data_IF_823003586009
#
_entry.id   IF_823003586009
#
_cell.length_a   1.000
_cell.length_b   1.000
_cell.length_c   1.000
_cell.angle_alpha   90.00
_cell.angle_beta   90.00
_cell.angle_gamma   90.00
#
_symmetry.space_group_name_H-M   'P 1'
#
loop_
_entity.id
_entity.type
_entity.pdbx_description
1 polymer ?
#
# COMPACT_ATOMS: atom_id res chain seq x y z
N UNK A 1 18.35 12.44 -12.84
CA UNK A 1 17.12 12.99 -11.72
C UNK A 1 16.31 11.60 -11.70
N UNK A 2 15.60 11.71 -10.62
CA UNK A 2 14.31 10.97 -10.59
C UNK A 2 13.27 11.40 -10.44
N UNK A 3 12.21 10.62 -10.89
CA UNK A 3 10.88 10.85 -10.30
C UNK A 3 10.10 9.67 -9.88
N UNK A 4 9.49 9.92 -8.68
CA UNK A 4 8.38 8.71 -7.93
C UNK A 4 6.83 9.25 -7.84
N UNK A 5 6.28 7.97 -7.95
CA UNK A 5 5.00 8.41 -8.53
C UNK A 5 4.47 6.70 -8.19
N UNK A 6 3.64 6.90 -6.86
CA UNK A 6 2.48 5.77 -6.39
C UNK A 6 1.33 5.43 -7.45
N UNK A 7 1.37 4.14 -8.15
CA UNK A 7 -0.13 3.76 -8.60
C UNK A 7 -1.19 3.96 -7.72
N UNK A 8 -1.13 3.91 -6.56
CA UNK A 8 -2.47 3.30 -5.68
C UNK A 8 -3.22 4.39 -5.53
N UNK A 9 -2.66 5.54 -4.46
CA UNK A 9 -3.46 6.56 -4.14
C UNK A 9 -2.63 7.65 -3.50
N UNK A 10 -3.19 8.53 -2.73
CA UNK A 10 -2.61 10.12 -1.74
C UNK A 10 -1.96 9.83 -0.69
N UNK A 11 -2.10 8.26 -0.23
CA UNK A 11 -1.71 7.96 1.09
C UNK A 11 -0.47 7.27 0.90
N UNK A 12 -0.18 6.38 0.01
CA UNK A 12 1.29 5.95 -0.35
C UNK A 12 1.92 7.47 -1.26
N UNK A 13 1.21 7.94 -1.48
CA UNK A 13 2.40 9.71 -2.01
C UNK A 13 3.21 10.18 -0.46
N UNK A 14 2.09 10.59 0.33
CA UNK A 14 2.08 11.25 1.49
C UNK A 14 2.96 10.38 2.57
N UNK A 15 3.16 9.11 2.52
CA UNK A 15 3.95 8.05 3.10
C UNK A 15 5.56 8.15 2.71
N UNK A 16 5.43 7.92 1.48
CA UNK A 16 6.92 8.18 0.10
C UNK A 16 7.77 9.52 0.57
N UNK A 17 6.32 10.49 0.22
CA UNK A 17 7.32 11.87 0.80
C UNK A 17 7.67 12.32 1.79
N UNK A 18 7.04 11.45 3.01
CA UNK A 18 7.48 11.71 4.36
C UNK A 18 9.10 11.57 4.33
N UNK A 19 9.40 9.86 3.71
CA UNK A 19 10.65 9.26 3.80
C UNK A 19 12.04 10.09 3.56
N UNK A 20 12.75 10.20 4.76
CA UNK A 20 13.77 10.94 4.82
C UNK A 20 14.70 10.57 3.86
N UNK A 21 14.90 9.29 3.16
CA UNK A 21 15.69 8.79 2.61
C UNK A 21 15.40 9.05 0.87
N UNK A 22 14.40 9.86 0.84
CA UNK A 22 14.09 10.34 -0.48
C UNK A 22 14.09 11.79 -0.33
N UNK A 23 14.31 12.22 0.47
CA UNK A 23 14.22 13.95 0.89
C UNK A 23 15.36 14.33 -0.50
N UNK A 24 14.94 15.13 -1.34
CA UNK A 24 15.78 15.80 -2.80
C UNK A 24 15.38 15.03 -4.00
N UNK A 25 14.03 13.77 -3.87
CA UNK A 25 13.77 13.24 -4.68
C UNK A 25 12.30 13.92 -4.97
N UNK A 26 11.42 13.93 -6.67
CA UNK A 26 10.31 14.34 -7.32
C UNK A 26 9.37 13.20 -6.68
N UNK A 27 8.67 13.52 -5.43
CA UNK A 27 7.76 12.46 -5.52
C UNK A 27 6.20 12.84 -5.89
N UNK A 28 5.64 12.44 -7.29
CA UNK A 28 4.85 13.48 -7.54
C UNK A 28 2.96 12.36 -7.34
N UNK A 29 2.13 12.69 -7.35
CA UNK A 29 0.72 12.07 -7.54
C UNK A 29 0.50 11.32 -8.85
N UNK A 30 -0.65 10.20 -8.48
CA UNK A 30 -0.73 9.54 -9.38
C UNK A 30 -1.53 10.03 -10.81
N UNK A 31 -2.30 11.11 -9.90
CA UNK A 31 -2.51 11.88 -11.55
C UNK A 31 -1.46 13.04 -12.40
N UNK A 32 0.05 12.93 -12.13
CA UNK A 32 1.05 13.23 -12.66
C UNK A 32 1.46 12.38 -13.97
N UNK A 33 1.15 11.01 -13.37
CA UNK A 33 1.37 10.01 -14.06
C UNK A 33 0.36 10.19 -15.62
N UNK A 34 -0.65 10.56 -15.86
CA UNK A 34 -1.31 11.18 -16.35
C UNK A 34 -1.59 11.90 -16.78
N UNK A 35 -1.30 12.86 -16.75
CA UNK A 35 -0.91 14.63 -16.89
C UNK A 35 0.38 14.84 -17.86
N UNK A 36 1.23 13.34 -17.20
CA UNK A 36 2.45 13.67 -17.75
C UNK A 36 3.53 13.97 -17.17
N UNK A 37 3.59 14.89 -16.29
CA UNK A 37 4.41 15.53 -15.63
C UNK A 37 4.97 15.04 -14.73
N UNK A 38 4.94 13.79 -14.73
CA UNK A 38 5.80 12.87 -14.09
C UNK A 38 7.42 12.27 -15.02
N UNK A 39 7.02 13.22 -16.16
CA UNK A 39 8.10 12.70 -17.04
C UNK A 39 9.20 13.40 -17.28
N UNK A 40 10.28 13.29 -16.13
CA UNK A 40 11.34 14.48 -16.77
C UNK A 40 12.53 13.85 -17.85
N UNK A 41 12.73 14.68 -18.69
CA UNK A 41 13.19 13.66 -19.65
C UNK A 41 14.49 13.38 -19.75
N UNK A 42 15.30 12.31 -20.02
CA UNK A 42 16.43 11.75 -19.35
C UNK A 42 16.32 11.34 -18.07
N UNK A 43 15.53 10.95 -17.13
CA UNK A 43 15.20 10.54 -15.93
C UNK A 43 15.19 9.49 -15.91
N UNK A 44 15.41 9.28 -14.41
CA UNK A 44 14.01 7.72 -14.11
C UNK A 44 12.87 8.16 -13.53
N UNK A 45 12.30 7.17 -13.62
CA UNK A 45 10.87 7.09 -12.86
C UNK A 45 10.64 5.37 -12.69
N UNK A 46 10.25 6.05 -10.91
CA UNK A 46 10.16 4.89 -10.26
C UNK A 46 8.40 4.84 -9.78
N UNK A 47 7.93 4.01 -10.28
CA UNK A 47 6.51 3.75 -10.30
C UNK A 47 6.03 2.47 -8.81
N UNK A 48 5.72 3.07 -7.68
CA UNK A 48 5.63 2.43 -6.66
C UNK A 48 3.52 1.76 -6.76
N UNK A 49 3.81 0.41 -6.41
CA UNK A 49 2.92 -0.66 -6.36
C UNK A 49 2.12 -0.34 -7.86
N UNK A 50 3.39 -0.81 -8.71
CA UNK A 50 2.33 -0.63 -10.40
C UNK A 50 2.18 -2.16 -10.38
N UNK A 51 1.79 -3.09 -9.82
CA UNK A 51 0.41 -3.92 -9.73
C UNK A 51 -0.93 -3.55 -9.57
N UNK A 52 -1.09 -2.26 -9.04
CA UNK A 52 -2.49 -1.20 -9.26
C UNK A 52 -2.76 -0.79 -10.50
N UNK A 53 -1.63 -0.72 -11.37
CA UNK A 53 -1.82 -0.20 -13.13
C UNK A 53 -3.16 -1.09 -13.23
N UNK A 54 -3.88 -0.41 -14.29
CA UNK A 54 -4.65 -0.72 -15.47
C UNK A 54 -3.39 -1.37 -16.52
N UNK A 55 -4.27 -2.22 -17.50
CA UNK A 55 -3.71 -2.10 -18.27
C UNK A 55 -3.69 -0.86 -19.40
N UNK A 56 -4.61 0.05 -19.88
CA UNK A 56 -4.54 1.35 -19.95
C UNK A 56 -3.75 2.01 -19.62
N UNK A 57 -3.32 2.22 -18.09
CA UNK A 57 -2.70 3.13 -17.11
C UNK A 57 -1.28 2.69 -17.70
N UNK A 58 -0.83 1.81 -17.68
CA UNK A 58 0.58 0.95 -17.98
C UNK A 58 0.72 1.38 -19.66
N UNK A 59 -0.30 1.36 -20.81
CA UNK A 59 0.59 2.11 -21.91
C UNK A 59 0.35 3.33 -22.11
N UNK A 60 -0.26 4.52 -21.13
CA UNK A 60 0.05 5.46 -21.27
C UNK A 60 1.40 6.09 -21.10
N UNK A 61 1.59 5.24 -19.80
CA UNK A 61 3.05 5.37 -18.59
C UNK A 61 3.83 5.19 -19.80
N UNK A 62 4.18 4.30 -20.44
CA UNK A 62 5.29 3.20 -21.13
C UNK A 62 5.25 4.57 -22.69
N UNK A 63 4.32 4.76 -22.95
CA UNK A 63 4.18 5.94 -24.18
C UNK A 63 4.83 7.21 -23.76
N UNK A 64 4.23 7.69 -23.01
CA UNK A 64 4.86 9.01 -22.08
C UNK A 64 6.68 9.07 -21.76
N UNK A 65 6.60 7.77 -21.26
CA UNK A 65 8.25 7.37 -20.89
C UNK A 65 9.00 6.91 -21.77
N UNK A 66 8.96 6.76 -23.18
CA UNK A 66 9.63 6.44 -24.45
C UNK A 66 9.25 7.77 -25.24
N UNK A 67 8.38 8.96 -25.45
CA UNK A 67 8.37 10.07 -25.90
C UNK A 67 9.50 11.12 -24.82
N UNK A 68 9.71 11.36 -23.65
CA UNK A 68 10.56 11.58 -23.63
C UNK A 68 11.88 11.15 -22.40
N UNK A 69 12.12 9.66 -23.35
CA UNK A 69 13.41 9.07 -23.13
C UNK A 69 13.44 8.83 -21.80
N UNK A 70 12.73 8.45 -20.77
CA UNK A 70 12.42 8.27 -19.38
C UNK A 70 12.93 6.82 -19.27
N UNK A 71 13.65 6.18 -18.18
CA UNK A 71 14.09 4.93 -17.40
C UNK A 71 12.72 4.77 -16.54
N UNK A 72 11.51 3.80 -17.01
CA UNK A 72 11.00 3.30 -16.22
C UNK A 72 10.80 1.91 -15.11
N UNK A 73 11.29 2.37 -13.82
CA UNK A 73 11.15 0.87 -12.80
C UNK A 73 9.74 0.77 -12.09
N UNK A 74 9.46 -0.48 -12.54
CA UNK A 74 8.18 -0.59 -11.81
C UNK A 74 8.26 -1.49 -10.30
N UNK A 75 7.89 -0.77 -9.43
CA UNK A 75 7.70 -1.80 -8.00
C UNK A 75 6.58 -2.47 -7.97
N UNK A 76 7.06 -4.04 -7.64
CA UNK A 76 5.97 -4.69 -7.62
C UNK A 76 5.70 -5.33 -5.75
N UNK A 77 4.71 -4.32 -5.22
CA UNK A 77 4.56 -4.90 -4.14
C UNK A 77 4.29 -6.24 -3.23
N UNK A 78 3.51 -7.04 -4.38
CA UNK A 78 3.17 -8.38 -3.59
C UNK A 78 1.98 -8.68 -2.89
N UNK A 79 0.95 -6.99 -3.45
CA UNK A 79 -0.06 -6.98 -2.91
C UNK A 79 -1.04 -8.08 -4.12
N UNK A 80 -2.63 -7.99 -3.35
CA UNK A 80 -3.29 -8.72 -4.72
C UNK A 80 -3.30 -7.39 -5.57
N UNK A 81 -2.97 -8.33 -6.97
CA UNK A 81 -2.90 -7.52 -8.11
C UNK A 81 -4.43 -7.53 -8.75
N UNK A 82 -4.38 -6.02 -9.94
CA UNK A 82 -6.10 -6.10 -9.84
C UNK A 82 -6.47 -7.50 -10.71
N UNK A 83 -7.15 -7.84 -11.43
CA UNK A 83 -7.52 -8.14 -12.52
C UNK A 83 -7.01 -7.48 -13.65
N UNK A 84 -6.07 -8.19 -14.76
CA UNK A 84 -5.49 -7.82 -15.87
C UNK A 84 -4.49 -6.32 -15.84
N UNK A 85 -3.78 -6.76 -14.36
CA UNK A 85 -2.21 -6.03 -13.77
C UNK A 85 -1.62 -6.14 -15.37
N UNK A 86 -1.24 -5.16 -15.62
CA UNK A 86 -0.17 -5.23 -16.78
C UNK A 86 1.34 -5.61 -16.31
N UNK A 87 1.60 -5.89 -15.09
CA UNK A 87 2.93 -6.29 -14.42
C UNK A 87 3.00 -7.96 -14.84
N UNK A 88 1.85 -8.39 -14.74
CA UNK A 88 2.34 -9.98 -15.33
C UNK A 88 2.65 -9.99 -16.89
N UNK A 89 1.85 -8.97 -17.76
CA UNK A 89 1.89 -9.27 -19.02
C UNK A 89 3.48 -8.90 -19.46
N UNK A 90 3.86 -7.72 -18.79
CA UNK A 90 5.40 -7.32 -19.00
C UNK A 90 6.40 -8.20 -18.43
N UNK A 91 6.13 -8.91 -17.58
CA UNK A 91 7.15 -10.42 -17.07
C UNK A 91 6.91 -11.39 -18.07
N UNK A 92 5.62 -11.59 -18.74
CA UNK A 92 5.60 -12.51 -19.57
C UNK A 92 5.98 -11.95 -21.04
N UNK A 93 6.49 -10.91 -21.27
CA UNK A 93 6.72 -9.91 -23.03
C UNK A 93 8.47 -9.98 -22.51
N UNK A 94 8.69 -10.58 -21.78
CA UNK A 94 10.68 -10.62 -21.56
C UNK A 94 10.85 -9.73 -20.76
N UNK A 95 10.47 -8.14 -20.19
CA UNK A 95 11.12 -7.56 -19.46
C UNK A 95 11.78 -7.99 -18.18
N UNK A 96 13.14 -7.37 -18.03
CA UNK A 96 14.21 -7.45 -16.77
C UNK A 96 13.34 -7.46 -15.65
N UNK A 97 13.61 -8.49 -14.62
CA UNK A 97 13.13 -8.56 -13.55
C UNK A 97 13.81 -8.65 -12.03
N UNK A 98 13.86 -7.78 -11.40
CA UNK A 98 14.69 -8.17 -10.11
C UNK A 98 13.99 -7.91 -9.06
N UNK A 99 14.44 -9.04 -8.61
CA UNK A 99 13.79 -9.77 -6.85
C UNK A 99 14.87 -9.25 -5.78
N UNK A 100 14.07 -8.23 -5.15
CA UNK A 100 15.19 -7.67 -3.61
C UNK A 100 14.59 -9.19 -2.48
N UNK A 101 15.88 -9.60 -1.72
CA UNK A 101 15.02 -10.46 -0.98
C UNK A 101 15.89 -9.92 0.62
N UNK A 102 15.72 -8.53 0.63
CA UNK A 102 16.46 -8.18 2.19
C UNK A 102 15.49 -7.55 2.75
N UNK A 103 14.19 -7.56 2.55
CA UNK A 103 12.84 -7.28 3.48
C UNK A 103 13.11 -7.87 4.78
N UNK A 104 12.51 -7.78 5.74
CA UNK A 104 12.36 -8.73 6.65
C UNK A 104 10.92 -8.57 6.92
N UNK A 105 10.27 -9.98 6.64
CA UNK A 105 9.09 -10.17 6.34
C UNK A 105 8.32 -10.30 8.31
N UNK A 106 7.48 -9.11 7.86
CA UNK A 106 6.25 -9.21 9.26
C UNK A 106 5.83 -10.63 9.53
N UNK A 107 6.22 -11.38 10.34
CA UNK A 107 5.34 -12.47 11.23
C UNK A 107 3.98 -12.15 11.80
N UNK A 108 2.82 -12.86 11.14
CA UNK A 108 2.00 -12.86 11.48
C UNK A 108 1.45 -13.50 12.52
N UNK A 109 0.86 -13.70 13.64
CA UNK A 109 -0.20 -14.51 14.33
C UNK A 109 -1.51 -15.08 14.05
N UNK A 110 -1.58 -15.99 13.89
CA UNK A 110 -3.09 -16.48 13.19
C UNK A 110 -3.66 -17.35 14.32
N UNK A 111 -4.88 -16.57 14.89
CA UNK A 111 -5.70 -16.97 15.76
C UNK A 111 -6.82 -17.74 15.40
N UNK A 112 -6.95 -19.17 15.40
CA UNK A 112 -8.45 -19.48 14.56
C UNK A 112 -9.32 -19.21 15.33
N UNK A 113 -10.70 -18.71 15.71
CA UNK A 113 -11.53 -18.74 16.77
C UNK A 113 -13.09 -18.97 15.83
N UNK A 114 -13.65 -20.02 16.13
CA UNK A 114 -14.79 -20.94 14.98
C UNK A 114 -15.97 -19.92 15.04
N UNK A 115 -16.45 -19.10 16.55
CA UNK A 115 -17.55 -18.19 16.06
C UNK A 115 -17.64 -17.15 15.87
N UNK A 116 -18.33 -16.42 15.31
CA UNK A 116 -17.98 -14.99 14.75
C UNK A 116 -18.33 -13.61 15.67
N UNK A 117 -19.04 -14.08 16.32
CA UNK A 117 -19.06 -13.04 17.74
C UNK A 117 -17.96 -12.99 19.23
N UNK A 118 -17.34 -13.87 18.95
CA UNK A 118 -16.41 -14.21 19.88
C UNK A 118 -15.10 -13.81 19.29
N UNK A 119 -15.00 -14.30 17.83
CA UNK A 119 -13.98 -13.01 17.16
C UNK A 119 -13.45 -12.05 16.98
N UNK A 120 -14.84 -11.61 16.60
CA UNK A 120 -14.77 -9.90 16.65
C UNK A 120 -15.00 -8.86 17.97
N UNK A 121 -15.40 -9.78 19.20
CA UNK A 121 -15.22 -9.09 20.46
C UNK A 121 -13.70 -9.49 21.01
N UNK A 122 -12.74 -10.17 20.57
CA UNK A 122 -11.33 -10.44 20.87
C UNK A 122 -10.47 -9.63 20.14
N UNK A 123 -10.96 -9.21 18.83
CA UNK A 123 -10.20 -8.61 17.63
C UNK A 123 -10.34 -7.25 18.59
N UNK A 124 -11.85 -6.52 19.02
CA UNK A 124 -11.60 -5.67 19.49
C UNK A 124 -11.44 -4.98 21.25
N UNK A 125 -11.01 -6.21 21.55
CA UNK A 125 -10.26 -6.13 22.89
C UNK A 125 -9.15 -6.34 22.85
N UNK A 126 -8.21 -6.99 21.62
CA UNK A 126 -6.96 -6.84 21.52
C UNK A 126 -6.53 -5.56 20.79
N UNK A 127 -7.22 -4.57 20.00
CA UNK A 127 -6.95 -3.60 19.37
C UNK A 127 -7.59 -2.53 20.82
N UNK A 128 -8.32 -2.43 21.93
CA UNK A 128 -8.34 -1.65 22.79
C UNK A 128 -7.02 -1.60 23.53
N UNK A 129 -6.39 -2.96 23.64
CA UNK A 129 -5.55 -2.95 24.71
C UNK A 129 -4.08 -2.47 24.03
N UNK A 130 -4.05 -2.78 22.57
CA UNK A 130 -2.87 -2.38 21.57
C UNK A 130 -2.75 -0.74 21.81
N UNK A 131 -3.87 0.13 21.09
CA UNK A 131 -4.13 1.57 21.06
C UNK A 131 -3.87 2.09 22.66
N UNK A 132 -4.23 1.59 24.04
CA UNK A 132 -3.97 1.92 25.06
C UNK A 132 -2.52 1.89 25.32
N UNK A 133 -1.54 0.49 24.91
CA UNK A 133 -0.26 1.24 25.16
C UNK A 133 0.27 1.56 24.35
N UNK A 134 -0.31 2.42 23.53
CA UNK A 134 0.16 3.67 23.11
C UNK A 134 0.68 3.56 21.82
N UNK A 135 0.62 1.98 21.11
CA UNK A 135 0.35 1.42 19.69
C UNK A 135 0.09 1.90 18.54
N UNK A 136 0.49 2.13 17.22
CA UNK A 136 0.07 2.69 16.18
C UNK A 136 -0.54 1.57 15.86
N UNK A 137 -1.99 1.00 16.28
CA UNK A 137 -3.15 -0.24 15.98
C UNK A 137 -3.97 0.50 14.66
N UNK A 138 -4.59 -0.73 13.86
CA UNK A 138 -5.27 -1.01 13.37
C UNK A 138 -6.49 -1.89 12.84
N UNK A 139 -7.70 -1.62 13.30
CA UNK A 139 -8.13 -2.98 12.85
C UNK A 139 -8.89 -3.06 11.69
N UNK A 140 -8.66 -4.24 10.97
CA UNK A 140 -9.56 -4.06 9.16
C UNK A 140 -10.49 -5.67 9.60
N UNK A 141 -11.70 -5.00 9.15
CA UNK A 141 -12.52 -6.30 8.77
C UNK A 141 -13.27 -5.89 7.22
N UNK A 142 -13.56 -6.84 6.72
CA UNK A 142 -14.39 -6.68 5.15
C UNK A 142 -16.10 -6.98 5.00
N UNK A 143 -16.61 -5.86 4.72
CA UNK A 143 -17.99 -5.57 4.90
C UNK A 143 -18.55 -4.52 5.61
N UNK A 144 -19.27 -3.19 5.24
CA UNK A 144 -19.74 -2.52 5.82
C UNK A 144 -20.66 -2.37 7.45
N UNK A 145 -21.65 -3.74 6.78
CA UNK A 145 -22.33 -4.42 8.22
C UNK A 145 -21.45 -4.72 9.07
N UNK A 146 -19.85 -5.45 8.96
CA UNK A 146 -19.07 -6.42 9.68
C UNK A 146 -18.28 -5.22 10.47
N UNK A 147 -18.20 -3.91 9.22
CA UNK A 147 -17.31 -3.02 10.21
C UNK A 147 -18.18 -2.23 11.41
N UNK A 148 -19.55 -1.79 11.04
CA UNK A 148 -20.45 -1.42 12.21
C UNK A 148 -20.72 -1.98 13.40
N UNK A 149 -20.07 -3.36 13.34
CA UNK A 149 -20.46 -4.20 14.38
C UNK A 149 -19.26 -4.26 15.08
N UNK A 150 -18.15 -4.49 14.47
CA UNK A 150 -16.75 -3.77 15.39
C UNK A 150 -16.61 -2.87 16.00
N UNK A 151 -17.11 -2.39 15.13
CA UNK A 151 -16.72 -0.66 15.93
C UNK A 151 -17.76 -0.51 17.17
N UNK A 152 -19.15 -0.70 16.72
CA UNK A 152 -19.46 -0.97 18.24
C UNK A 152 -19.38 -1.99 19.62
N UNK A 153 -18.39 -3.26 19.47
CA UNK A 153 -17.82 -3.90 20.10
C UNK A 153 -16.58 -3.10 20.39
N UNK A 154 -15.70 -2.26 19.42
CA UNK A 154 -14.88 -1.63 19.76
C UNK A 154 -14.98 -0.52 21.43
N UNK A 155 -16.09 0.06 20.69
CA UNK A 155 -16.75 0.87 21.90
C UNK A 155 -17.18 0.73 22.72
N UNK A 156 -17.76 -0.84 23.00
CA UNK A 156 -18.58 -1.38 23.89
C UNK A 156 -17.32 -2.46 24.86
N UNK A 157 -16.39 -2.40 24.26
CA UNK A 157 -15.27 -2.94 25.00
C UNK A 157 -14.54 -2.31 26.22
N UNK A 158 -14.82 -2.89 27.66
CA UNK A 158 -14.77 -1.84 28.16
C UNK A 158 -13.18 -1.29 28.29
N UNK A 159 -13.09 0.02 29.30
CA UNK A 159 -11.95 0.57 29.70
C UNK A 159 -11.04 0.00 30.94
N UNK A 160 -11.11 -1.26 30.41
CA UNK A 160 -10.69 -1.95 31.91
C UNK A 160 -9.62 -2.12 32.48
N UNK A 161 -9.81 -0.77 33.55
CA UNK A 161 -8.13 -0.97 34.35
C UNK A 161 -7.63 0.60 34.01
N UNK A 162 -8.41 1.74 34.50
CA UNK A 162 -7.23 2.15 34.93
C UNK A 162 -6.54 1.44 36.06
N UNK A 163 -5.08 2.12 36.75
CA UNK A 163 -4.59 1.50 37.31
C UNK A 163 -5.13 1.56 38.77
N UNK A 164 -5.07 0.21 39.81
CA UNK A 164 -4.95 -0.03 40.86
C UNK A 164 -3.54 -0.56 41.30
N UNK A 165 -2.59 0.20 42.20
CA UNK A 165 -1.02 0.03 42.00
C UNK A 165 -0.01 0.91 41.46
#
# INVERSE_FOLDING_TARGET
>A
MTSISPAADNRSRDFLAGDVRLAGETVTGKSALQDGTAFIPGGTLIVDQAEKLSLKETISLLDGAMRHNVQVLLSDSGKRSGTGSALTVLKDSGVNTYRWQGGQQTTADIISEPDKGARYSRLAQEFAVSVREGQESVAQISGTREQSVLNGLIRDSPQTGGGAG
#
